data_IF_476847508999
#
_entry.id   IF_476847508999
#
_cell.length_a   1.000
_cell.length_b   1.000
_cell.length_c   1.000
_cell.angle_alpha   90.00
_cell.angle_beta   90.00
_cell.angle_gamma   90.00
#
_symmetry.space_group_name_H-M   'P 1'
#
loop_
_entity.id
_entity.type
_entity.pdbx_description
1 polymer ?
#
# COMPACT_ATOMS: atom_id res chain seq x y z
N UNK A 1 60.18 -1.73 12.86
CA UNK A 1 58.93 -1.77 13.48
C UNK A 1 58.02 -1.52 12.46
N UNK A 2 57.08 -2.74 11.66
CA UNK A 2 56.52 -2.84 10.76
C UNK A 2 54.92 -2.74 11.83
N UNK A 3 54.32 -1.80 11.27
CA UNK A 3 52.54 -1.59 11.66
C UNK A 3 51.86 -2.29 10.84
N UNK A 4 50.94 -3.94 11.17
CA UNK A 4 50.05 -4.19 10.14
C UNK A 4 49.31 -3.29 9.25
N UNK A 5 49.14 -3.58 8.07
CA UNK A 5 48.36 -3.06 7.24
C UNK A 5 46.91 -3.48 7.35
N UNK A 6 46.22 -2.67 7.20
CA UNK A 6 44.39 -2.54 7.47
C UNK A 6 44.27 -2.59 5.88
N UNK A 7 43.84 -4.53 5.53
CA UNK A 7 43.48 -4.34 4.14
C UNK A 7 42.02 -3.84 4.12
N UNK A 8 41.77 -3.84 2.71
CA UNK A 8 40.45 -2.76 2.76
C UNK A 8 39.32 -3.49 3.20
N UNK A 9 38.74 -3.15 3.87
CA UNK A 9 37.47 -4.15 4.44
C UNK A 9 36.05 -4.66 3.04
N UNK A 10 36.31 -5.80 3.08
CA UNK A 10 35.63 -6.25 2.07
C UNK A 10 33.67 -5.87 2.18
N UNK A 11 33.45 -5.85 1.43
CA UNK A 11 31.57 -5.58 1.43
C UNK A 11 31.47 -6.19 2.34
N UNK A 12 30.90 -5.67 3.39
CA UNK A 12 29.77 -6.32 4.54
C UNK A 12 28.70 -6.62 3.94
N UNK A 13 28.36 -7.66 4.22
CA UNK A 13 27.15 -8.31 4.34
C UNK A 13 25.72 -7.48 3.78
N UNK A 14 25.06 -7.56 2.46
CA UNK A 14 24.15 -6.32 2.57
C UNK A 14 23.20 -6.83 3.35
N UNK A 15 23.15 -6.07 4.10
CA UNK A 15 21.76 -6.95 5.51
C UNK A 15 20.58 -6.47 4.70
N UNK A 16 20.44 -8.41 4.01
CA UNK A 16 19.29 -8.14 3.49
C UNK A 16 17.80 -7.30 3.91
N UNK A 17 17.75 -6.32 4.11
CA UNK A 17 16.75 -5.52 5.09
C UNK A 17 15.71 -5.13 3.23
N UNK A 18 14.47 -5.08 3.67
CA UNK A 18 13.47 -4.33 2.73
C UNK A 18 13.26 -3.01 3.04
N UNK A 19 13.92 -2.26 1.84
CA UNK A 19 13.34 -1.36 1.75
C UNK A 19 12.04 -1.03 1.55
N UNK A 20 11.74 0.29 1.93
CA UNK A 20 10.14 0.76 2.37
C UNK A 20 9.93 1.54 1.10
N UNK A 21 10.69 3.23 1.53
CA UNK A 21 10.47 3.94 0.68
C UNK A 21 11.78 5.61 1.34
N UNK A 22 12.19 5.77 0.42
CA UNK A 22 13.35 6.17 0.79
C UNK A 22 14.89 5.62 1.07
N UNK A 23 14.94 6.64 2.18
CA UNK A 23 16.10 5.25 2.69
C UNK A 23 15.82 4.49 4.42
N UNK A 24 14.35 4.21 4.49
CA UNK A 24 13.83 3.57 4.94
C UNK A 24 13.57 2.16 4.62
N UNK A 25 14.55 1.31 5.85
CA UNK A 25 14.51 0.01 5.21
C UNK A 25 14.62 -0.74 6.72
N UNK A 26 13.57 -1.74 6.52
CA UNK A 26 13.45 -2.94 7.92
C UNK A 26 14.52 -3.78 8.17
N UNK A 27 14.94 -3.49 8.80
CA UNK A 27 16.56 -5.09 9.26
C UNK A 27 15.81 -6.33 8.90
N UNK A 28 16.42 -7.17 8.54
CA UNK A 28 16.13 -8.48 8.80
C UNK A 28 15.69 -9.31 10.06
N UNK A 29 16.54 -8.55 11.09
CA UNK A 29 16.23 -8.72 12.47
C UNK A 29 14.99 -8.80 13.30
N UNK A 30 14.00 -7.76 12.11
CA UNK A 30 12.60 -7.58 12.92
C UNK A 30 11.60 -8.13 12.05
N UNK A 31 12.06 -9.43 10.97
CA UNK A 31 11.31 -10.02 10.16
C UNK A 31 11.10 -11.13 10.62
N UNK A 32 9.70 -11.75 10.76
CA UNK A 32 9.49 -13.08 11.04
C UNK A 32 9.18 -13.86 9.91
N UNK A 33 9.99 -15.17 9.28
CA UNK A 33 9.64 -15.94 8.73
C UNK A 33 9.08 -17.16 8.95
N UNK A 34 7.95 -17.71 9.03
CA UNK A 34 7.21 -18.97 8.59
C UNK A 34 7.24 -19.33 7.02
N UNK A 35 7.37 -21.08 7.49
CA UNK A 35 7.14 -21.75 6.00
C UNK A 35 6.19 -22.75 6.60
N UNK A 36 4.99 -22.96 5.39
CA UNK A 36 4.55 -24.06 5.45
C UNK A 36 4.15 -24.41 4.55
N UNK A 37 3.35 -25.87 4.37
CA UNK A 37 2.80 -26.76 3.08
C UNK A 37 1.89 -26.15 2.44
N UNK A 38 2.13 -25.30 1.29
CA UNK A 38 0.63 -25.08 0.41
C UNK A 38 -0.69 -26.39 0.48
N UNK A 39 -1.48 -25.99 1.07
CA UNK A 39 -2.95 -26.79 0.92
C UNK A 39 -3.52 -26.51 0.09
N UNK A 40 -2.95 -27.43 -1.25
CA UNK A 40 -4.42 -27.24 -2.29
C UNK A 40 -5.00 -28.44 -2.33
N UNK A 41 -6.32 -28.08 -2.55
CA UNK A 41 -7.48 -29.22 -2.72
C UNK A 41 -6.74 -30.64 -3.55
N UNK A 42 -5.76 -31.49 -2.50
CA UNK A 42 -5.37 -32.25 -3.27
C UNK A 42 -5.80 -33.53 -3.96
N UNK A 43 -5.24 -33.38 -5.60
CA UNK A 43 -4.93 -34.99 -6.21
C UNK A 43 -4.10 -35.76 -6.00
N UNK A 44 -3.54 -36.80 -5.48
CA UNK A 44 -2.59 -37.71 -5.70
C UNK A 44 -0.83 -37.26 -5.89
N UNK A 45 -0.74 -35.99 -6.55
CA UNK A 45 0.60 -35.77 -7.11
C UNK A 45 0.36 -34.23 -6.09
N UNK A 46 0.05 -33.75 -5.11
CA UNK A 46 0.82 -32.81 -4.44
C UNK A 46 1.62 -32.69 -3.86
N UNK A 47 2.68 -31.58 -4.67
CA UNK A 47 4.12 -31.45 -3.88
C UNK A 47 3.86 -31.09 -2.40
N UNK A 48 4.75 -32.03 -1.65
CA UNK A 48 4.66 -31.92 0.11
C UNK A 48 5.89 -30.71 -0.59
N UNK A 49 5.99 -29.65 -1.12
CA UNK A 49 7.38 -29.18 -0.59
C UNK A 49 6.62 -27.55 0.10
N UNK A 50 7.32 -27.10 1.15
CA UNK A 50 6.96 -26.19 2.23
C UNK A 50 7.32 -24.73 1.29
N UNK A 51 6.54 -24.83 0.38
CA UNK A 51 6.72 -23.75 -0.62
C UNK A 51 6.11 -22.28 -0.31
N UNK A 52 5.05 -22.40 0.85
CA UNK A 52 4.10 -21.02 1.33
C UNK A 52 4.88 -20.77 2.11
N UNK A 53 5.31 -19.17 1.97
CA UNK A 53 5.75 -18.30 2.84
C UNK A 53 4.73 -16.80 3.73
N UNK A 54 4.91 -17.44 5.12
CA UNK A 54 4.20 -15.86 5.93
C UNK A 54 5.58 -15.38 5.86
N UNK A 55 5.26 -13.92 5.90
CA UNK A 55 6.17 -12.63 6.32
C UNK A 55 5.54 -12.01 7.41
N UNK A 56 6.06 -11.84 8.57
CA UNK A 56 5.03 -10.76 9.52
C UNK A 56 6.28 -9.94 10.06
N UNK A 57 5.45 -9.23 10.36
CA UNK A 57 6.74 -7.86 10.70
C UNK A 57 5.55 -7.00 11.79
N UNK A 58 6.36 -6.85 13.00
CA UNK A 58 5.55 -5.92 14.13
C UNK A 58 5.87 -4.65 14.30
N UNK A 59 4.58 -4.11 13.50
CA UNK A 59 4.47 -2.69 13.50
C UNK A 59 4.23 -1.80 14.76
N UNK A 60 3.78 -2.29 15.71
CA UNK A 60 3.62 -1.61 16.80
C UNK A 60 4.98 -1.51 17.97
N UNK A 61 6.20 -2.13 17.51
CA UNK A 61 7.05 -1.94 18.26
C UNK A 61 8.67 -2.03 17.70
N UNK A 62 8.09 -2.00 16.62
CA UNK A 62 9.34 -1.39 15.49
C UNK A 62 9.67 0.01 15.81
N UNK A 63 11.39 -0.10 15.81
CA UNK A 63 12.79 1.04 15.79
C UNK A 63 13.17 1.39 14.53
N UNK A 64 12.25 0.63 13.38
CA UNK A 64 13.17 1.08 12.04
C UNK A 64 12.22 2.20 11.32
N UNK A 65 10.93 2.32 11.55
CA UNK A 65 10.03 3.26 11.17
C UNK A 65 9.91 5.30 11.76
N UNK A 66 10.20 6.02 11.28
CA UNK A 66 10.04 7.45 11.88
C UNK A 66 8.74 7.03 12.78
N UNK A 67 8.43 7.77 13.93
CA UNK A 67 7.25 7.66 14.51
C UNK A 67 5.92 8.51 13.57
N UNK A 68 6.39 9.27 12.98
CA UNK A 68 5.06 10.04 12.12
C UNK A 68 4.75 8.58 10.95
N UNK A 69 5.67 8.21 10.77
CA UNK A 69 5.29 6.76 9.64
C UNK A 69 4.19 5.37 10.34
N UNK A 70 4.82 5.46 11.75
CA UNK A 70 4.44 4.56 12.57
C UNK A 70 2.63 4.29 12.89
N UNK A 71 2.75 5.98 13.51
CA UNK A 71 1.38 6.33 13.58
C UNK A 71 0.32 6.00 12.09
N UNK A 72 0.44 6.82 11.75
CA UNK A 72 0.31 6.49 10.20
C UNK A 72 -0.36 4.94 9.77
N UNK A 73 0.78 4.02 10.08
CA UNK A 73 0.80 2.87 9.26
C UNK A 73 -0.47 2.26 10.22
N UNK A 74 -0.37 2.13 11.25
CA UNK A 74 -1.00 1.53 12.65
C UNK A 74 -2.70 2.19 12.65
N UNK A 75 -2.45 3.36 11.85
CA UNK A 75 -4.16 3.82 12.03
C UNK A 75 -4.87 3.09 10.78
N UNK A 76 -3.93 3.15 9.43
CA UNK A 76 -4.64 2.91 8.14
C UNK A 76 -4.40 1.14 8.37
N UNK A 77 -3.64 0.48 8.95
CA UNK A 77 -3.55 -0.85 8.82
C UNK A 77 -4.65 -1.25 9.63
N UNK A 78 -4.90 -0.68 10.50
CA UNK A 78 -5.72 -1.25 11.96
C UNK A 78 -6.47 -2.67 11.37
N UNK A 79 -7.29 -2.50 10.59
CA UNK A 79 -8.37 -3.85 10.19
C UNK A 79 -7.18 -4.97 9.82
N UNK A 80 -6.07 -5.21 9.39
CA UNK A 80 -5.19 -5.79 9.33
C UNK A 80 -4.16 -6.55 9.66
N UNK A 81 -4.04 -6.10 11.35
CA UNK A 81 -3.12 -6.19 12.27
C UNK A 81 -3.91 -7.15 13.18
N UNK A 82 -2.70 -7.45 13.53
CA UNK A 82 -3.43 -8.91 14.57
C UNK A 82 -2.18 -8.33 15.89
N UNK A 83 -2.33 -7.86 16.74
CA UNK A 83 -1.82 -7.35 18.09
C UNK A 83 -0.68 -6.66 17.68
N UNK A 84 -0.97 -5.97 16.84
CA UNK A 84 -0.01 -4.61 16.40
C UNK A 84 0.77 -5.65 15.17
N UNK A 85 0.71 -6.31 14.77
CA UNK A 85 1.42 -7.50 13.83
C UNK A 85 1.10 -7.34 12.42
N UNK A 86 1.57 -7.24 11.13
CA UNK A 86 0.88 -7.27 9.71
C UNK A 86 1.64 -8.32 9.40
N UNK A 87 1.34 -9.28 8.75
CA UNK A 87 1.67 -10.42 8.21
C UNK A 87 0.80 -10.67 6.64
N UNK A 88 1.77 -11.46 5.75
CA UNK A 88 1.71 -11.39 4.27
C UNK A 88 1.95 -12.73 4.12
N UNK A 89 1.39 -13.00 3.13
CA UNK A 89 1.57 -15.03 2.36
C UNK A 89 1.97 -14.41 1.05
N UNK A 90 2.46 -15.34 0.56
CA UNK A 90 3.08 -15.84 -0.82
C UNK A 90 3.06 -17.30 -0.86
N UNK A 91 1.97 -17.68 -1.70
CA UNK A 91 2.71 -18.94 -2.18
C UNK A 91 2.04 -19.56 -3.77
N UNK A 92 2.75 -18.25 -4.71
CA UNK A 92 1.92 -18.37 -5.99
C UNK A 92 3.27 -19.43 -6.96
N UNK A 93 4.46 -19.31 -6.14
CA UNK A 93 5.31 -19.94 -6.78
C UNK A 93 6.20 -21.39 -6.09
N UNK A 94 6.16 -22.39 -7.05
CA UNK A 94 6.56 -23.20 -6.52
C UNK A 94 7.83 -23.22 -5.68
N UNK A 95 8.91 -22.06 -5.90
CA UNK A 95 9.79 -22.27 -5.55
C UNK A 95 9.81 -21.56 -3.81
N UNK A 96 10.17 -21.65 -2.68
CA UNK A 96 9.81 -21.08 -1.64
C UNK A 96 10.78 -19.71 -1.54
N UNK A 97 11.79 -19.71 -2.37
CA UNK A 97 13.14 -18.51 -2.40
C UNK A 97 11.79 -17.67 -3.13
N UNK A 98 11.25 -17.87 -4.11
CA UNK A 98 10.33 -16.97 -4.88
C UNK A 98 9.14 -16.77 -4.26
N UNK A 99 9.03 -17.31 -3.61
CA UNK A 99 7.66 -17.07 -2.37
C UNK A 99 8.10 -15.76 -1.61
N UNK A 100 9.68 -16.20 -1.24
CA UNK A 100 9.38 -15.12 -0.21
C UNK A 100 9.82 -13.24 -0.38
N UNK A 101 10.66 -13.96 -1.68
CA UNK A 101 10.82 -12.35 -2.02
C UNK A 101 9.32 -11.60 -2.59
N UNK A 102 8.65 -12.66 -3.18
CA UNK A 102 7.25 -11.93 -3.37
C UNK A 102 6.03 -11.34 -2.04
N UNK A 103 6.73 -12.11 -1.05
CA UNK A 103 5.90 -11.71 0.49
C UNK A 103 6.72 -10.20 0.79
N UNK A 104 8.21 -10.48 0.88
CA UNK A 104 8.99 -8.79 0.91
C UNK A 104 8.83 -7.92 -0.08
N UNK A 105 8.18 -8.02 -0.99
CA UNK A 105 7.92 -7.29 -2.14
C UNK A 105 6.43 -6.42 -1.42
N UNK A 106 5.35 -7.75 -1.35
CA UNK A 106 4.23 -7.06 -1.21
C UNK A 106 4.04 -6.33 0.27
N UNK A 107 5.36 -6.58 1.70
CA UNK A 107 5.40 -6.12 2.26
C UNK A 107 5.90 -4.48 2.38
N UNK A 108 6.67 -4.50 1.44
CA UNK A 108 7.43 -3.63 0.94
C UNK A 108 6.11 -2.11 0.47
N UNK A 109 5.31 -2.85 -0.21
CA UNK A 109 4.41 -2.03 -1.11
C UNK A 109 3.61 -1.79 -0.29
N UNK A 110 2.65 -2.69 0.87
CA UNK A 110 2.07 -2.43 1.61
C UNK A 110 2.23 -1.30 2.62
N UNK A 111 3.68 -1.07 3.18
CA UNK A 111 4.09 -0.06 3.82
C UNK A 111 3.62 1.11 3.89
N UNK A 112 4.92 0.79 2.85
CA UNK A 112 4.81 2.52 1.83
C UNK A 112 3.53 3.03 1.05
N UNK A 113 2.58 2.48 1.01
CA UNK A 113 1.29 3.12 0.84
C UNK A 113 0.49 3.01 2.50
N UNK A 114 0.63 2.71 3.47
CA UNK A 114 0.71 3.14 4.70
C UNK A 114 0.75 4.25 5.30
N UNK A 115 2.78 4.21 5.00
CA UNK A 115 3.21 5.20 5.31
C UNK A 115 2.92 6.36 4.67
N UNK A 116 2.48 6.43 3.35
CA UNK A 116 2.52 7.93 2.65
C UNK A 116 1.82 8.83 3.47
N UNK A 117 2.19 10.38 2.90
CA UNK A 117 1.19 11.19 3.35
C UNK A 117 -0.16 11.29 2.78
N UNK A 118 -0.80 11.89 3.76
CA UNK A 118 -2.19 12.35 3.25
C UNK A 118 -2.21 12.99 1.93
N UNK A 119 -3.24 12.77 0.71
CA UNK A 119 -3.34 13.68 -0.45
C UNK A 119 -3.54 15.17 -0.31
N UNK A 120 -2.42 15.78 -0.95
CA UNK A 120 -3.05 17.26 -0.89
C UNK A 120 -4.60 17.50 -0.84
N UNK A 121 -5.43 18.29 0.32
CA UNK A 121 -6.58 18.56 -0.15
C UNK A 121 -7.09 19.17 -1.58
N UNK A 122 -7.66 18.97 -2.64
CA UNK A 122 -7.91 19.37 -3.73
C UNK A 122 -8.46 20.65 -3.54
N UNK A 123 -8.10 21.63 -4.29
CA UNK A 123 -8.60 23.03 -4.42
C UNK A 123 -10.29 22.50 -4.91
N UNK A 124 -11.38 23.15 -4.79
CA UNK A 124 -12.36 22.66 -4.99
C UNK A 124 -12.39 23.35 -6.31
N UNK A 125 -12.60 23.35 -7.36
CA UNK A 125 -12.24 23.52 -9.01
C UNK A 125 -13.63 24.65 -8.82
N UNK A 126 -13.24 25.57 -9.14
CA UNK A 126 -14.41 26.91 -9.76
C UNK A 126 -15.10 26.60 -10.77
N UNK A 127 -16.10 26.52 -10.47
CA UNK A 127 -17.27 26.17 -11.44
C UNK A 127 -17.29 27.35 -13.16
N UNK A 128 -16.94 26.69 -13.97
CA UNK A 128 -16.44 28.25 -15.09
C UNK A 128 -17.65 28.41 -15.45
N UNK A 129 -17.78 29.75 -14.91
CA UNK A 129 -18.78 30.93 -15.44
C UNK A 129 -19.68 30.59 -16.37
N UNK A 130 -19.51 29.89 -17.56
CA UNK A 130 -20.17 29.78 -18.62
C UNK A 130 -20.84 28.45 -18.68
N UNK A 131 -20.15 27.35 -17.93
CA UNK A 131 -21.42 26.86 -17.31
C UNK A 131 -23.09 27.27 -16.72
N UNK A 132 -22.35 27.92 -15.41
CA UNK A 132 -23.56 28.66 -15.29
C UNK A 132 -24.21 29.39 -16.00
N UNK A 133 -24.12 29.90 -16.85
CA UNK A 133 -24.52 31.24 -17.67
C UNK A 133 -25.45 30.47 -18.47
N UNK A 134 -25.07 29.33 -19.01
CA UNK A 134 -25.20 28.68 -19.76
C UNK A 134 -26.57 27.90 -19.02
N UNK A 135 -26.75 27.61 -18.07
CA UNK A 135 -27.43 26.53 -16.98
C UNK A 135 -28.52 27.80 -16.29
N UNK A 136 -28.80 29.21 -16.58
CA UNK A 136 -29.55 30.03 -16.50
C UNK A 136 -30.38 30.26 -17.54
N UNK A 137 -29.59 30.10 -18.39
CA UNK A 137 -30.22 30.85 -20.04
C UNK A 137 -31.31 29.64 -20.14
N UNK A 138 -30.79 28.22 -20.06
CA UNK A 138 -31.62 27.29 -20.50
C UNK A 138 -32.56 26.93 -19.63
N UNK A 139 -32.34 27.52 -17.98
CA UNK A 139 -33.42 27.72 -17.05
C UNK A 139 -34.77 28.97 -17.62
N UNK A 140 -34.16 30.02 -17.75
CA UNK A 140 -34.74 31.15 -18.53
C UNK A 140 -35.88 30.55 -19.57
N UNK A 141 -35.25 30.11 -20.62
CA UNK A 141 -36.10 29.44 -22.15
C UNK A 141 -37.18 28.71 -21.47
N UNK A 142 -36.64 28.05 -20.59
CA UNK A 142 -37.51 26.88 -20.09
C UNK A 142 -38.92 27.56 -19.06
N UNK A 143 -38.59 28.83 -18.77
CA UNK A 143 -39.61 29.34 -17.68
C UNK A 143 -40.25 30.36 -18.80
N UNK A 144 -40.19 31.14 -19.92
CA UNK A 144 -41.23 31.52 -20.90
C UNK A 144 -41.56 30.66 -21.89
N UNK A 145 -41.31 29.38 -22.13
CA UNK A 145 -42.23 28.59 -23.11
C UNK A 145 -43.36 27.82 -21.69
N UNK A 146 -42.81 27.96 -20.65
CA UNK A 146 -43.94 27.51 -19.76
C UNK A 146 -44.88 28.75 -19.87
N UNK A 147 -44.16 29.83 -19.32
CA UNK A 147 -45.37 31.28 -19.75
C UNK A 147 -45.96 31.25 -20.73
N UNK A 148 -45.58 30.78 -21.86
CA UNK A 148 -46.43 30.99 -22.99
C UNK A 148 -47.47 30.29 -23.70
N UNK A 149 -46.99 28.85 -22.90
CA UNK A 149 -48.73 27.83 -22.68
C UNK A 149 -49.54 28.06 -21.59
N UNK A 150 -49.38 28.80 -20.88
CA UNK A 150 -50.31 29.10 -19.49
C UNK A 150 -51.50 30.32 -19.97
N UNK A 151 -50.64 30.83 -20.90
CA UNK A 151 -51.04 32.01 -21.94
C UNK A 151 -52.02 31.75 -22.62
N UNK A 152 -52.41 30.37 -23.12
CA UNK A 152 -53.46 30.13 -24.53
C UNK A 152 -54.78 29.43 -23.67
N UNK A 153 -55.08 29.28 -22.99
CA UNK A 153 -55.97 28.38 -22.92
C UNK A 153 -57.19 29.12 -22.03
N UNK A 154 -57.42 30.21 -22.28
CA UNK A 154 -58.74 31.26 -21.81
C UNK A 154 -58.94 31.57 -23.26
N UNK A 155 -59.46 31.06 -24.14
CA UNK A 155 -60.37 32.35 -25.26
C UNK A 155 -61.46 31.01 -25.82
#
# INVERSE_FOLDING_TARGET
MSGPSRGPGGPSPRSLGISIRGSVSLPESELMWRFSRSSGPGGQHVNTSDSQVELRFDLANTDALPEVWKVRALERLAGRLVDGVVSVRASEHRSQWRNRETAAVRLAALLAEATAPPPRPRRATRVPRGINERRLREKKQRSDTKRGRSGRDWG
#
